data_IF_042474107510
#
_entry.id   IF_042474107510
#
_cell.length_a   1.000
_cell.length_b   1.000
_cell.length_c   1.000
_cell.angle_alpha   90.00
_cell.angle_beta   90.00
_cell.angle_gamma   90.00
#
_symmetry.space_group_name_H-M   'P 1'
#
loop_
_entity.id
_entity.type
_entity.pdbx_description
1 polymer ?
#
# COMPACT_ATOMS: atom_id res chain seq x y z
N UNK A 1 -25.41 21.84 -50.83
CA UNK A 1 -24.59 21.06 -51.05
C UNK A 1 -23.61 21.02 -49.77
N UNK A 2 -23.24 20.00 -49.05
CA UNK A 2 -22.75 19.76 -47.67
C UNK A 2 -21.47 19.34 -48.00
N UNK A 3 -20.64 19.78 -47.64
CA UNK A 3 -18.81 18.93 -47.94
C UNK A 3 -18.69 18.68 -46.33
N UNK A 4 -18.47 17.22 -46.45
CA UNK A 4 -17.97 16.32 -44.67
C UNK A 4 -16.74 16.94 -44.86
N UNK A 5 -16.00 16.81 -43.40
CA UNK A 5 -14.85 17.42 -43.42
C UNK A 5 -14.50 15.80 -42.25
N UNK A 6 -14.28 14.72 -42.55
CA UNK A 6 -13.55 13.35 -42.08
C UNK A 6 -12.91 13.77 -40.67
N UNK A 7 -13.18 13.13 -39.72
CA UNK A 7 -12.04 13.09 -38.76
C UNK A 7 -10.89 11.91 -39.06
N UNK A 8 -9.68 13.06 -38.62
CA UNK A 8 -8.01 12.62 -39.23
C UNK A 8 -7.54 12.82 -38.70
N UNK A 9 -7.00 13.36 -37.50
CA UNK A 9 -6.11 14.08 -36.39
C UNK A 9 -5.81 13.93 -35.40
N UNK A 10 -6.69 12.88 -35.00
CA UNK A 10 -6.89 12.58 -33.55
C UNK A 10 -5.45 11.12 -32.94
N UNK A 11 -5.18 10.25 -34.02
CA UNK A 11 -4.03 9.28 -33.74
C UNK A 11 -2.49 9.90 -33.59
N UNK A 12 -2.16 11.23 -34.22
CA UNK A 12 -0.86 11.53 -34.01
C UNK A 12 -0.72 12.50 -33.40
N UNK A 13 -1.14 12.93 -32.45
CA UNK A 13 -1.22 13.60 -31.14
C UNK A 13 -1.20 12.43 -29.76
N UNK A 14 -1.47 11.55 -30.25
CA UNK A 14 -1.30 10.33 -28.62
C UNK A 14 0.45 9.71 -29.22
N UNK A 15 0.60 9.38 -30.51
CA UNK A 15 1.92 8.91 -30.63
C UNK A 15 2.98 10.25 -29.94
N UNK A 16 3.08 11.25 -30.34
CA UNK A 16 3.67 12.59 -29.83
C UNK A 16 3.65 12.64 -28.87
N UNK A 17 2.90 12.58 -27.57
CA UNK A 17 2.52 12.27 -26.25
C UNK A 17 3.64 11.29 -25.74
N UNK A 18 3.28 10.00 -26.31
CA UNK A 18 4.09 8.69 -25.92
C UNK A 18 5.34 8.69 -26.03
N UNK A 19 5.76 9.50 -27.22
CA UNK A 19 7.41 9.86 -27.15
C UNK A 19 7.70 10.85 -26.28
N UNK A 20 7.23 11.90 -26.49
CA UNK A 20 7.99 13.08 -25.42
C UNK A 20 8.19 11.77 -23.80
N UNK A 21 7.32 11.10 -23.37
CA UNK A 21 6.96 10.33 -21.99
C UNK A 21 7.97 9.07 -22.39
N UNK A 22 8.64 8.95 -23.04
CA UNK A 22 10.02 7.59 -23.51
C UNK A 22 11.26 8.81 -23.08
N UNK A 23 11.06 9.72 -23.75
CA UNK A 23 12.32 10.69 -24.02
C UNK A 23 12.42 11.06 -22.45
N UNK A 24 11.83 11.49 -21.50
CA UNK A 24 11.78 12.28 -20.21
C UNK A 24 12.23 12.04 -18.98
N UNK A 25 13.04 10.34 -18.91
CA UNK A 25 13.31 9.67 -18.25
C UNK A 25 13.15 9.62 -16.74
N UNK A 26 11.44 9.67 -16.60
CA UNK A 26 10.72 9.41 -15.54
C UNK A 26 10.68 8.70 -14.30
N UNK A 27 12.09 7.86 -14.29
CA UNK A 27 12.47 7.05 -12.77
C UNK A 27 11.63 7.23 -11.43
N UNK A 28 10.12 7.37 -11.75
CA UNK A 28 9.27 7.14 -10.03
C UNK A 28 7.72 6.23 -10.73
N UNK A 29 7.27 5.83 -9.48
CA UNK A 29 6.60 4.69 -9.56
C UNK A 29 5.16 5.96 -9.31
N UNK A 30 4.33 6.71 -10.02
CA UNK A 30 3.30 7.41 -9.82
C UNK A 30 1.99 7.26 -10.79
N UNK A 31 1.40 6.84 -10.38
CA UNK A 31 -0.61 6.76 -10.82
C UNK A 31 -0.81 6.75 -12.17
N UNK A 32 -1.18 5.11 -12.64
CA UNK A 32 -2.40 5.15 -13.54
C UNK A 32 -3.54 5.98 -12.65
N UNK A 33 -3.69 7.18 -12.91
CA UNK A 33 -4.82 8.16 -12.89
C UNK A 33 -5.73 7.73 -13.73
N UNK A 34 -6.94 6.79 -13.36
CA UNK A 34 -8.63 6.75 -13.85
C UNK A 34 -8.82 8.51 -13.64
N UNK A 35 -9.86 8.71 -14.45
CA UNK A 35 -9.78 9.91 -14.33
C UNK A 35 -11.17 10.01 -13.76
N UNK A 36 -11.93 11.48 -12.84
CA UNK A 36 -12.65 11.90 -12.98
C UNK A 36 -13.46 11.28 -11.51
N UNK A 37 -13.24 12.06 -10.50
CA UNK A 37 -13.97 13.07 -9.52
C UNK A 37 -13.12 13.78 -8.29
N UNK A 38 -13.41 15.03 -8.61
CA UNK A 38 -13.47 16.04 -7.52
C UNK A 38 -13.96 15.42 -6.29
N UNK A 39 -12.87 15.42 -5.27
CA UNK A 39 -13.75 15.57 -3.90
C UNK A 39 -12.06 16.16 -3.34
N UNK A 40 -11.41 17.27 -3.50
CA UNK A 40 -11.23 18.49 -2.71
C UNK A 40 -12.11 18.66 -1.85
N UNK A 41 -12.24 17.56 -1.02
CA UNK A 41 -13.14 17.27 0.21
C UNK A 41 -12.44 17.93 1.60
N UNK A 42 -11.85 18.81 2.38
CA UNK A 42 -11.45 18.75 3.67
C UNK A 42 -11.03 17.33 4.03
N UNK A 43 -9.25 17.30 4.06
CA UNK A 43 -8.13 16.58 4.68
C UNK A 43 -8.45 16.81 5.91
N UNK A 44 -10.03 16.73 6.90
CA UNK A 44 -9.69 16.37 8.34
C UNK A 44 -8.84 14.61 8.45
N UNK A 45 -8.05 14.72 8.86
CA UNK A 45 -7.12 13.51 8.70
C UNK A 45 -7.62 12.90 10.21
N UNK A 46 -8.37 11.93 9.76
CA UNK A 46 -9.27 11.07 10.10
C UNK A 46 -7.98 11.00 11.59
N UNK A 47 -8.64 11.06 12.84
CA UNK A 47 -7.81 10.87 14.01
C UNK A 47 -8.40 9.68 14.42
N UNK A 48 -6.76 9.14 13.85
CA UNK A 48 -6.77 7.60 13.92
C UNK A 48 -6.87 6.70 15.79
N UNK A 49 -8.29 6.15 16.12
CA UNK A 49 -8.29 6.66 17.15
C UNK A 49 -9.17 4.64 16.97
N UNK A 50 -8.29 3.43 17.92
CA UNK A 50 -9.04 1.80 18.27
C UNK A 50 -8.91 1.31 16.83
N UNK A 51 -7.81 1.58 15.72
CA UNK A 51 -8.37 0.48 14.59
C UNK A 51 -7.80 -0.98 15.04
N UNK A 52 -7.53 -0.89 16.24
CA UNK A 52 -7.48 -2.50 16.43
C UNK A 52 -8.75 -3.73 16.68
N UNK A 53 -9.42 -3.07 17.26
CA UNK A 53 -11.29 -3.23 17.37
C UNK A 53 -11.29 -3.86 15.85
N UNK A 54 -10.86 -2.87 14.62
CA UNK A 54 -11.13 -3.75 13.50
C UNK A 54 -10.49 -4.82 13.05
N UNK A 55 -10.07 -5.60 13.47
CA UNK A 55 -9.26 -6.84 13.82
C UNK A 55 -10.53 -7.86 14.39
N UNK A 56 -11.21 -8.07 13.35
CA UNK A 56 -12.40 -8.78 14.33
C UNK A 56 -12.58 -10.12 14.47
N UNK A 57 -13.50 -10.71 15.22
CA UNK A 57 -13.03 -12.02 15.90
C UNK A 57 -13.64 -13.49 14.62
N UNK A 58 -13.83 -12.96 13.86
CA UNK A 58 -13.91 -14.36 12.63
C UNK A 58 -12.66 -14.63 12.13
N UNK A 59 -11.94 -12.83 11.57
CA UNK A 59 -10.23 -12.27 11.08
C UNK A 59 -9.36 -13.58 12.04
N UNK A 60 -9.68 -13.64 12.88
CA UNK A 60 -8.64 -14.53 14.49
C UNK A 60 -9.20 -15.59 14.30
N UNK A 61 -10.36 -16.31 14.02
CA UNK A 61 -10.84 -17.53 13.80
C UNK A 61 -10.33 -18.31 12.98
N UNK A 62 -10.21 -17.61 11.35
CA UNK A 62 -9.92 -17.79 10.47
C UNK A 62 -8.01 -17.71 10.55
N UNK A 63 -7.50 -17.43 11.03
CA UNK A 63 -6.10 -17.31 11.29
C UNK A 63 -5.45 -18.64 12.30
N UNK A 64 -6.29 -18.92 13.31
CA UNK A 64 -6.14 -19.66 14.43
C UNK A 64 -6.34 -20.86 14.20
N UNK A 65 -7.71 -20.94 13.30
CA UNK A 65 -7.70 -22.17 12.12
C UNK A 65 -6.87 -22.55 11.19
N UNK A 66 -6.14 -21.70 10.41
CA UNK A 66 -5.02 -21.88 9.46
C UNK A 66 -4.21 -22.52 10.63
N UNK A 67 -3.84 -21.69 11.39
CA UNK A 67 -2.79 -22.92 13.03
C UNK A 67 -2.96 -24.07 13.18
N UNK A 68 -4.05 -24.45 12.69
CA UNK A 68 -4.48 -26.06 13.38
C UNK A 68 -5.05 -26.36 14.95
N UNK A 69 -5.56 -24.62 14.96
CA UNK A 69 -6.18 -24.99 16.41
C UNK A 69 -7.80 -25.12 16.11
N UNK A 70 -8.08 -26.02 17.38
CA UNK A 70 -9.25 -26.64 17.09
C UNK A 70 -10.53 -26.27 18.31
N UNK A 71 -9.98 -25.21 19.22
CA UNK A 71 -10.90 -24.49 19.82
C UNK A 71 -10.61 -23.50 20.74
N UNK A 72 -11.03 -22.48 20.75
CA UNK A 72 -10.25 -20.97 20.64
C UNK A 72 -11.36 -20.45 22.00
N UNK A 73 -10.46 -20.15 23.09
CA UNK A 73 -11.57 -19.71 24.43
C UNK A 73 -11.19 -17.92 24.11
N UNK A 74 -12.99 -17.41 24.69
CA UNK A 74 -13.28 -15.97 24.20
C UNK A 74 -12.06 -15.12 24.70
N UNK A 75 -10.91 -15.14 25.95
CA UNK A 75 -9.90 -14.09 26.08
C UNK A 75 -9.09 -14.11 24.89
N UNK A 76 -8.96 -14.96 24.05
CA UNK A 76 -8.01 -15.05 23.13
C UNK A 76 -8.23 -14.18 21.93
N UNK A 77 -9.07 -13.09 21.63
CA UNK A 77 -9.13 -12.51 21.06
C UNK A 77 -8.41 -11.04 21.21
N UNK A 78 -8.97 -10.73 22.64
CA UNK A 78 -7.70 -9.64 22.84
C UNK A 78 -6.75 -9.90 23.02
N UNK A 79 -6.34 -10.88 23.57
CA UNK A 79 -4.62 -10.83 23.50
C UNK A 79 -4.21 -11.19 22.37
N UNK A 80 -4.84 -11.71 21.42
CA UNK A 80 -4.27 -11.89 19.82
C UNK A 80 -4.26 -10.20 19.21
N UNK A 81 -5.28 -9.40 19.71
CA UNK A 81 -5.37 -8.21 19.41
C UNK A 81 -3.60 -7.52 20.13
N UNK A 82 -3.75 -7.45 21.50
CA UNK A 82 -2.74 -7.17 21.76
C UNK A 82 -1.30 -7.26 21.35
N UNK A 83 -0.96 -8.84 21.16
CA UNK A 83 0.34 -9.70 20.56
C UNK A 83 0.23 -8.48 18.89
N UNK A 84 -0.58 -8.47 17.90
CA UNK A 84 -0.60 -8.51 16.60
C UNK A 84 -0.20 -6.71 16.88
N UNK A 85 -0.82 -5.67 18.13
CA UNK A 85 -0.36 -4.39 17.81
C UNK A 85 1.53 -4.62 18.36
N UNK A 86 1.80 -4.69 19.47
CA UNK A 86 3.45 -4.85 19.51
C UNK A 86 4.55 -5.64 18.41
N UNK A 87 3.66 -6.95 17.71
CA UNK A 87 4.48 -6.90 16.67
C UNK A 87 4.58 -6.30 15.56
N UNK A 88 3.56 -5.25 15.18
CA UNK A 88 3.30 -4.21 14.13
C UNK A 88 4.19 -2.99 14.43
N UNK A 89 3.58 -2.56 15.62
CA UNK A 89 5.03 -1.50 16.10
C UNK A 89 6.07 -1.81 15.87
N UNK A 90 7.10 -2.98 16.36
CA UNK A 90 8.29 -3.23 16.69
C UNK A 90 8.82 -3.01 14.80
N UNK A 91 7.78 -3.78 14.00
CA UNK A 91 8.63 -4.18 12.41
C UNK A 91 8.53 -2.46 11.87
N UNK A 92 7.21 -1.37 12.52
CA UNK A 92 7.19 -0.67 11.56
C UNK A 92 8.06 0.79 12.26
N UNK A 93 8.50 0.78 13.90
CA UNK A 93 9.28 1.36 14.34
C UNK A 93 10.31 1.35 13.50
N UNK A 94 10.95 -0.12 13.04
CA UNK A 94 11.89 -0.41 12.18
C UNK A 94 12.46 0.49 11.12
N UNK A 95 11.49 0.04 10.18
CA UNK A 95 10.83 0.35 8.76
C UNK A 95 10.97 1.91 8.71
N UNK A 96 10.60 2.40 10.18
CA UNK A 96 10.72 4.03 9.62
C UNK A 96 11.87 4.40 9.99
N UNK A 97 13.04 3.97 10.91
CA UNK A 97 14.40 4.26 10.83
C UNK A 97 14.68 4.21 9.60
N UNK A 98 14.73 2.57 8.72
CA UNK A 98 15.47 2.68 7.44
C UNK A 98 15.05 3.92 6.75
N UNK A 99 13.31 4.22 6.50
CA UNK A 99 13.16 5.34 5.54
C UNK A 99 13.87 6.61 6.07
N UNK A 100 13.97 7.03 7.21
CA UNK A 100 14.50 7.88 7.72
C UNK A 100 15.84 8.17 7.44
N UNK A 101 16.65 7.19 7.83
CA UNK A 101 18.46 6.97 7.49
C UNK A 101 18.40 7.65 5.55
N UNK A 102 17.50 6.95 4.84
CA UNK A 102 17.46 7.62 3.58
C UNK A 102 17.00 9.14 3.47
N UNK A 103 16.42 9.11 4.12
CA UNK A 103 15.58 10.69 3.97
C UNK A 103 14.67 11.11 3.42
N UNK A 104 13.95 9.65 3.51
CA UNK A 104 12.83 9.49 2.52
C UNK A 104 11.38 9.94 3.56
N UNK A 105 10.52 9.89 2.67
CA UNK A 105 8.90 11.01 3.95
C UNK A 105 8.05 9.68 3.53
N UNK A 106 8.46 8.54 2.83
CA UNK A 106 7.34 7.28 1.87
C UNK A 106 8.32 6.63 2.72
N UNK A 107 7.65 5.33 3.21
CA UNK A 107 7.90 3.71 3.69
C UNK A 107 7.92 2.70 2.51
N UNK A 108 8.92 2.76 1.80
CA UNK A 108 8.69 1.68 1.30
C UNK A 108 8.65 0.21 0.97
N UNK A 109 8.06 -0.34 0.08
CA UNK A 109 8.37 -2.36 0.50
C UNK A 109 9.34 -2.76 1.07
N UNK A 110 10.81 -1.96 0.42
CA UNK A 110 12.21 -2.71 0.90
C UNK A 110 12.20 -2.71 2.34
N UNK A 111 12.10 -1.22 2.81
CA UNK A 111 12.62 -0.90 4.26
C UNK A 111 11.52 -1.69 5.38
N UNK A 112 10.85 -2.41 4.85
CA UNK A 112 9.50 -3.56 5.67
C UNK A 112 10.53 -4.46 5.19
N UNK A 113 11.18 -4.85 4.20
CA UNK A 113 11.51 -6.18 4.29
C UNK A 113 12.82 -6.26 4.90
N UNK A 114 13.72 -5.43 4.97
CA UNK A 114 15.04 -5.12 5.82
C UNK A 114 14.40 -5.00 7.20
N UNK A 115 13.56 -4.40 7.90
CA UNK A 115 12.94 -4.57 8.76
C UNK A 115 12.83 -5.85 9.74
N UNK A 116 11.68 -6.66 9.39
CA UNK A 116 11.47 -7.89 8.81
C UNK A 116 12.86 -9.42 8.76
N UNK A 117 13.62 -8.59 7.86
CA UNK A 117 15.60 -9.59 8.55
C UNK A 117 15.80 -9.52 9.50
N UNK A 118 16.31 -8.15 10.00
CA UNK A 118 16.46 -7.68 11.30
C UNK A 118 15.82 -8.50 12.36
N UNK A 119 14.63 -8.61 12.17
CA UNK A 119 14.02 -9.44 13.14
C UNK A 119 13.88 -11.25 12.75
N UNK A 120 14.59 -11.48 12.22
CA UNK A 120 15.23 -13.05 11.69
C UNK A 120 13.82 -13.32 11.12
N UNK A 121 12.79 -12.56 10.39
CA UNK A 121 11.71 -13.05 9.50
C UNK A 121 11.56 -12.24 8.04
N UNK A 122 12.49 -13.51 7.09
CA UNK A 122 12.46 -13.17 5.97
C UNK A 122 11.38 -13.14 5.12
N UNK A 123 10.79 -12.00 4.62
CA UNK A 123 10.17 -12.09 3.29
C UNK A 123 10.19 -12.26 2.27
N UNK A 124 9.65 -13.30 1.38
CA UNK A 124 9.60 -13.46 0.18
C UNK A 124 8.80 -12.43 -1.06
N UNK A 125 9.05 -12.42 -2.09
CA UNK A 125 7.85 -11.83 -3.09
C UNK A 125 8.19 -10.35 -3.38
N UNK A 126 8.62 -9.79 -2.52
CA UNK A 126 8.50 -7.84 -2.63
C UNK A 126 9.93 -7.07 -2.89
N UNK A 127 10.64 -7.57 -3.66
CA UNK A 127 11.70 -6.74 -4.31
C UNK A 127 11.04 -6.46 -5.94
N UNK A 128 9.95 -6.42 -6.47
CA UNK A 128 9.65 -6.12 -7.68
C UNK A 128 8.84 -4.32 -7.50
N UNK A 129 9.00 -3.61 -7.30
CA UNK A 129 8.76 -2.25 -7.08
C UNK A 129 9.65 -1.14 -6.81
#
# INVERSE_FOLDING_TARGET
>A
MSFSMRLGQAPQAISFLSYLKFHQGLRGPFLVLCPLSVTDGLVSRKVLRDNIQGITKPAIRRLARRGGVKRISGLIYEETRGVLKIFLENVIRDAVTYTEQARRKTVTAMDVVYALKRQGRTLYGFGRF
#
